data_IF_769003999042
#
_entry.id   IF_769003999042
#
_cell.length_a   1.000
_cell.length_b   1.000
_cell.length_c   1.000
_cell.angle_alpha   90.00
_cell.angle_beta   90.00
_cell.angle_gamma   90.00
#
_symmetry.space_group_name_H-M   'P 1'
#
loop_
_entity.id
_entity.type
_entity.pdbx_description
1 polymer ?
#
# COMPACT_ATOMS: atom_id res chain seq x y z
N UNK A 1 -15.70 10.55 17.08
CA UNK A 1 -15.44 11.59 16.10
C UNK A 1 -16.75 12.46 15.80
N UNK A 2 -18.04 12.03 16.11
CA UNK A 2 -18.76 13.23 15.55
C UNK A 2 -18.78 14.60 16.53
N UNK A 3 -18.78 13.53 18.10
CA UNK A 3 -19.11 14.44 19.27
C UNK A 3 -17.66 15.60 18.89
N UNK A 4 -16.68 14.79 18.66
CA UNK A 4 -15.19 15.80 18.64
C UNK A 4 -15.03 16.57 17.78
N UNK A 5 -16.06 16.62 17.01
CA UNK A 5 -16.27 17.05 15.24
C UNK A 5 -14.60 16.79 14.39
N UNK A 6 -13.77 16.30 15.05
CA UNK A 6 -12.53 15.83 14.76
C UNK A 6 -12.28 14.52 14.13
N UNK A 7 -11.52 13.61 13.51
CA UNK A 7 -11.31 12.74 13.57
C UNK A 7 -9.73 12.63 13.18
N UNK A 8 -8.99 11.35 13.54
CA UNK A 8 -7.74 10.84 13.26
C UNK A 8 -7.12 10.07 12.78
N UNK A 9 -6.84 10.33 11.87
CA UNK A 9 -6.98 9.04 10.33
C UNK A 9 -4.89 8.28 10.35
N UNK A 10 -4.55 7.18 10.70
CA UNK A 10 -3.15 7.36 10.42
C UNK A 10 -3.34 7.21 8.66
N UNK A 11 -2.04 7.49 8.32
CA UNK A 11 -1.53 7.66 6.77
C UNK A 11 0.15 7.47 6.66
N UNK A 12 0.73 6.44 5.90
CA UNK A 12 1.51 6.41 5.46
C UNK A 12 2.62 7.85 4.89
N UNK A 13 3.75 7.51 5.47
CA UNK A 13 4.76 8.93 4.90
C UNK A 13 6.32 8.77 4.08
N UNK A 14 6.21 6.90 4.05
CA UNK A 14 7.45 6.57 3.38
C UNK A 14 6.95 5.83 2.14
N UNK A 15 5.93 5.76 1.66
CA UNK A 15 5.14 4.89 0.51
C UNK A 15 4.61 5.73 -0.59
N UNK A 16 5.48 6.47 -1.49
CA UNK A 16 4.78 7.15 -2.85
C UNK A 16 4.63 6.13 -3.52
N UNK A 17 3.08 6.44 -4.45
CA UNK A 17 2.08 7.54 -4.44
C UNK A 17 1.28 7.55 -3.19
N UNK A 18 0.96 6.69 -2.59
CA UNK A 18 0.12 6.22 -1.73
C UNK A 18 0.11 7.48 -0.92
N UNK A 19 1.29 7.67 0.43
CA UNK A 19 1.80 8.95 1.18
C UNK A 19 3.40 8.98 1.57
N UNK A 20 3.21 10.22 1.16
CA UNK A 20 4.60 10.48 0.88
C UNK A 20 4.54 12.43 1.43
N UNK A 21 5.85 12.62 2.42
CA UNK A 21 6.09 14.11 2.03
C UNK A 21 7.41 14.81 1.17
N UNK A 22 5.87 15.97 0.64
CA UNK A 22 6.48 16.82 -0.53
C UNK A 22 7.92 17.76 -0.07
N UNK A 23 7.70 18.48 -0.87
CA UNK A 23 9.37 19.80 -0.62
C UNK A 23 8.56 20.92 0.42
N UNK A 24 7.18 20.83 0.56
CA UNK A 24 6.72 21.77 1.64
C UNK A 24 6.77 21.17 2.94
N UNK A 25 6.96 19.83 2.79
CA UNK A 25 7.09 19.04 4.26
C UNK A 25 5.59 18.73 4.95
N UNK A 26 4.83 18.33 3.97
CA UNK A 26 3.38 18.60 3.89
C UNK A 26 3.32 16.81 3.46
N UNK A 27 2.26 16.00 3.97
CA UNK A 27 1.97 14.32 3.96
C UNK A 27 1.12 14.88 2.22
N UNK A 28 1.40 14.41 1.51
CA UNK A 28 0.61 14.06 -0.22
C UNK A 28 0.34 12.34 -0.48
N UNK A 29 -0.43 12.29 -1.12
CA UNK A 29 -0.75 10.85 -1.69
C UNK A 29 -1.97 10.57 -1.77
N UNK A 30 -2.41 9.47 -2.40
CA UNK A 30 -3.84 8.77 -2.85
C UNK A 30 -4.32 8.69 -0.97
N UNK A 31 -3.55 8.20 -0.49
CA UNK A 31 -3.92 7.84 1.18
C UNK A 31 -4.50 9.26 1.42
N UNK A 32 -3.71 10.15 1.59
CA UNK A 32 -4.23 11.20 2.05
C UNK A 32 -5.25 12.43 1.57
N UNK A 33 -5.21 12.37 0.39
CA UNK A 33 -6.41 12.25 -0.74
C UNK A 33 -8.11 11.61 -0.45
N UNK A 34 -7.71 10.41 -0.09
CA UNK A 34 -8.65 9.51 0.83
C UNK A 34 -9.46 10.04 1.89
N UNK A 35 -8.06 9.96 2.75
CA UNK A 35 -8.24 10.48 4.21
C UNK A 35 -9.05 11.73 4.52
N UNK A 36 -8.79 13.14 3.30
CA UNK A 36 -9.38 13.85 3.88
C UNK A 36 -10.89 14.06 3.14
N UNK A 37 -10.88 13.37 1.74
CA UNK A 37 -12.29 12.77 1.66
C UNK A 37 -13.38 12.26 2.45
N UNK A 38 -13.28 11.49 3.36
CA UNK A 38 -13.71 10.62 4.12
C UNK A 38 -14.00 12.19 5.33
N UNK A 39 -12.96 12.73 5.82
CA UNK A 39 -13.33 13.86 7.08
C UNK A 39 -14.24 15.27 6.32
N UNK A 40 -14.18 15.23 5.00
CA UNK A 40 -15.11 16.10 4.20
C UNK A 40 -16.54 15.72 4.43
N UNK A 41 -16.72 14.19 4.07
CA UNK A 41 -18.17 13.77 4.13
C UNK A 41 -18.90 13.28 5.00
N UNK A 42 -17.83 13.45 6.19
CA UNK A 42 -18.26 13.62 7.79
C UNK A 42 -18.36 14.53 7.96
N UNK A 43 -18.19 15.51 7.94
CA UNK A 43 -18.29 17.05 8.34
C UNK A 43 -17.36 17.52 9.35
N UNK A 44 -16.55 16.69 9.04
CA UNK A 44 -15.27 16.87 10.49
C UNK A 44 -13.74 17.20 10.09
N UNK A 45 -13.25 17.94 11.16
CA UNK A 45 -11.64 18.60 10.84
C UNK A 45 -10.87 16.98 11.04
N UNK A 46 -9.96 17.16 9.96
CA UNK A 46 -9.34 16.03 10.49
C UNK A 46 -7.65 16.33 10.78
N UNK A 47 -7.24 15.30 11.78
CA UNK A 47 -5.68 14.95 11.70
C UNK A 47 -4.63 14.12 11.11
N UNK A 48 -3.81 14.20 11.24
CA UNK A 48 -3.47 13.09 10.08
C UNK A 48 -2.59 12.77 11.20
N UNK A 49 -2.09 11.65 11.51
CA UNK A 49 -1.08 10.46 12.51
C UNK A 49 -0.26 9.71 11.60
N UNK A 50 0.82 9.89 11.33
CA UNK A 50 1.93 9.32 10.41
C UNK A 50 2.39 8.17 11.53
N UNK A 51 1.72 7.03 10.32
CA UNK A 51 2.30 5.91 10.76
C UNK A 51 3.69 4.94 10.02
N UNK A 52 4.66 4.09 10.41
CA UNK A 52 5.03 3.11 9.70
C UNK A 52 4.00 2.02 9.63
N UNK A 53 4.44 0.60 9.18
CA UNK A 53 3.70 -0.69 8.63
C UNK A 53 3.50 -1.34 10.31
N UNK A 54 4.59 -1.04 10.93
CA UNK A 54 4.28 -1.83 11.74
C UNK A 54 3.60 -1.01 13.15
N UNK A 55 3.17 0.57 13.46
CA UNK A 55 2.35 0.84 13.70
C UNK A 55 0.83 0.87 13.67
N UNK A 56 0.45 0.16 11.91
CA UNK A 56 -1.17 0.72 11.97
C UNK A 56 -1.81 0.45 12.63
N UNK A 57 -1.57 -1.11 12.85
CA UNK A 57 -2.61 -1.96 13.93
C UNK A 57 -2.90 -1.16 15.00
N UNK A 58 -1.68 -1.26 16.12
CA UNK A 58 -1.56 -0.81 17.07
C UNK A 58 -2.13 0.48 17.46
N UNK A 59 -2.46 1.17 16.22
CA UNK A 59 -2.83 3.23 16.70
C UNK A 59 -4.54 2.44 16.65
N UNK A 60 -4.71 1.79 16.02
CA UNK A 60 -6.69 1.69 16.00
C UNK A 60 -6.63 0.97 17.85
N UNK A 61 -5.95 -0.63 18.00
CA UNK A 61 -6.49 -0.87 18.93
C UNK A 61 -5.88 -0.01 20.20
N UNK A 62 -5.31 1.49 20.04
CA UNK A 62 -4.99 1.66 21.56
C UNK A 62 -5.62 3.17 21.16
N UNK A 63 -6.88 3.10 20.37
CA UNK A 63 -7.63 4.62 20.15
C UNK A 63 -6.49 5.97 19.74
N UNK A 64 -5.54 5.58 19.25
CA UNK A 64 -4.85 6.68 18.76
C UNK A 64 -5.07 7.25 17.63
N UNK A 65 -5.75 6.73 16.76
CA UNK A 65 -6.29 6.79 14.94
C UNK A 65 -7.81 5.95 14.94
N UNK A 66 -8.77 6.93 14.78
CA UNK A 66 -9.73 6.23 14.27
C UNK A 66 -10.04 5.58 12.81
N UNK A 67 -9.25 5.65 12.36
CA UNK A 67 -8.90 5.23 11.18
C UNK A 67 -7.53 4.81 10.59
N UNK A 68 -7.18 4.04 9.64
CA UNK A 68 -5.80 3.75 9.19
C UNK A 68 -6.52 3.85 7.98
N UNK A 69 -5.55 4.37 7.28
CA UNK A 69 -5.67 4.92 5.45
C UNK A 69 -4.22 4.77 5.00
N UNK A 70 -3.76 3.63 5.09
CA UNK A 70 -1.81 3.55 4.48
C UNK A 70 -1.88 2.17 4.55
N UNK A 71 -2.08 2.17 3.02
CA UNK A 71 -1.92 0.58 1.78
C UNK A 71 -2.12 -0.73 2.41
N UNK A 72 -3.24 -0.41 3.31
CA UNK A 72 -3.56 -1.73 4.44
C UNK A 72 -4.30 -2.64 3.65
N UNK A 73 -3.60 -3.62 3.30
CA UNK A 73 -4.09 -5.14 3.02
C UNK A 73 -4.65 -6.00 4.09
N UNK A 74 -5.70 -6.74 3.49
CA UNK A 74 -6.64 -7.26 4.44
C UNK A 74 -6.02 -9.07 4.55
N UNK A 75 -6.37 -9.55 5.40
CA UNK A 75 -5.85 -11.18 5.37
C UNK A 75 -6.62 -11.58 6.66
N UNK A 76 -6.50 -12.88 6.60
CA UNK A 76 -7.12 -13.57 8.12
C UNK A 76 -6.54 -13.16 9.55
N UNK A 77 -5.12 -12.80 9.33
CA UNK A 77 -4.65 -13.16 10.99
C UNK A 77 -5.01 -11.17 11.35
N UNK A 78 -4.93 -10.22 10.24
CA UNK A 78 -5.34 -8.67 10.78
C UNK A 78 -7.05 -8.82 11.41
N UNK A 79 -7.47 -9.24 10.36
CA UNK A 79 -8.94 -9.52 10.54
C UNK A 79 -9.63 -9.76 11.83
N UNK A 80 -8.38 -10.74 12.88
CA UNK A 80 -8.86 -11.11 14.14
C UNK A 80 -9.09 -9.98 15.11
N UNK A 81 -8.20 -9.17 14.88
CA UNK A 81 -8.04 -7.75 15.61
C UNK A 81 -8.41 -6.62 15.10
N UNK A 82 -8.68 -5.97 14.12
CA UNK A 82 -9.41 -5.13 13.49
C UNK A 82 -10.78 -5.58 12.47
N UNK A 83 -11.39 -4.80 12.19
CA UNK A 83 -12.68 -4.77 11.28
C UNK A 83 -11.92 -3.58 9.94
N UNK A 84 -12.25 -3.78 8.80
CA UNK A 84 -11.88 -3.63 7.60
C UNK A 84 -13.36 -3.32 7.07
N UNK A 85 -13.11 -1.81 6.06
CA UNK A 85 -14.41 -1.08 5.21
C UNK A 85 -13.81 -1.80 3.72
N UNK A 86 -14.89 -1.58 2.91
CA UNK A 86 -14.78 -2.40 1.34
C UNK A 86 -13.57 -1.16 0.96
N UNK A 87 -13.07 -2.19 -0.09
CA UNK A 87 -11.67 -1.49 -0.45
C UNK A 87 -11.83 -0.24 -1.58
N UNK A 88 -10.73 0.49 -1.18
CA UNK A 88 -10.65 2.10 -1.91
C UNK A 88 -9.91 2.22 -3.85
N UNK A 89 -8.34 1.55 -3.02
CA UNK A 89 -7.71 1.69 -4.36
C UNK A 89 -7.11 0.20 -4.89
N UNK A 90 -6.88 0.17 -5.83
CA UNK A 90 -6.40 -1.16 -6.36
C UNK A 90 -4.41 -1.15 -5.52
N UNK A 91 -3.60 -2.55 -5.73
CA UNK A 91 -2.72 -2.67 -5.43
C UNK A 91 -2.25 -4.16 -5.79
N UNK A 92 -1.34 -3.86 -5.71
CA UNK A 92 -1.26 -5.67 -6.36
C UNK A 92 0.62 -5.39 -5.74
N UNK A 93 1.37 -6.71 -5.30
CA UNK A 93 2.55 -6.85 -5.29
C UNK A 93 3.16 -8.44 -6.66
N UNK A 94 4.17 -7.71 -6.61
CA UNK A 94 4.67 -8.45 -8.20
C UNK A 94 6.60 -8.76 -7.90
N UNK A 95 6.90 -9.33 -8.99
CA UNK A 95 8.59 -9.37 -8.89
C UNK A 95 8.97 -8.57 -9.99
N UNK A 96 9.85 -7.77 -10.13
CA UNK A 96 10.25 -6.65 -11.38
C UNK A 96 11.83 -7.04 -11.59
N UNK A 97 12.26 -6.92 -12.65
CA UNK A 97 13.95 -7.30 -13.27
C UNK A 97 14.00 -6.56 -14.64
N UNK A 98 14.82 -6.04 -15.01
CA UNK A 98 15.35 -5.84 -16.33
C UNK A 98 15.18 -6.29 -17.26
N UNK A 99 14.47 -5.56 -18.33
CA UNK A 99 13.78 -7.10 -19.32
C UNK A 99 14.43 -7.62 -20.03
N UNK A 100 16.00 -7.86 -20.18
CA UNK A 100 17.01 -8.37 -20.50
C UNK A 100 16.76 -9.68 -19.77
N UNK A 101 15.89 -9.81 -18.49
CA UNK A 101 16.21 -10.89 -17.45
C UNK A 101 15.50 -11.83 -18.06
N UNK A 102 15.23 -13.03 -18.84
CA UNK A 102 14.17 -14.18 -18.85
C UNK A 102 13.58 -14.60 -18.05
N UNK A 103 12.96 -14.17 -16.71
CA UNK A 103 11.78 -14.56 -15.88
C UNK A 103 10.65 -14.84 -16.30
N UNK A 104 10.00 -16.25 -16.49
CA UNK A 104 8.70 -16.38 -17.00
C UNK A 104 8.15 -16.86 -15.85
N UNK A 105 8.96 -18.01 -14.47
CA UNK A 105 8.24 -18.63 -13.32
C UNK A 105 8.59 -18.35 -12.35
N UNK A 106 8.40 -18.47 -11.29
CA UNK A 106 9.36 -18.47 -9.56
C UNK A 106 10.32 -19.30 -9.99
N UNK A 107 10.05 -20.74 -10.23
CA UNK A 107 11.78 -21.40 -11.13
C UNK A 107 12.90 -20.89 -11.59
N UNK A 108 12.54 -19.54 -12.44
CA UNK A 108 13.74 -18.76 -12.87
C UNK A 108 14.44 -18.31 -11.91
N UNK A 109 14.13 -17.92 -10.77
CA UNK A 109 14.54 -17.08 -9.40
C UNK A 109 15.41 -18.07 -8.67
N UNK A 110 15.65 -19.30 -9.24
CA UNK A 110 17.19 -19.95 -8.60
C UNK A 110 18.29 -19.63 -9.33
N UNK A 111 18.98 -19.33 -8.14
CA UNK A 111 20.11 -18.70 -8.40
C UNK A 111 20.40 -17.55 -8.44
N UNK A 112 19.17 -16.45 -8.18
CA UNK A 112 18.87 -15.34 -8.26
C UNK A 112 18.77 -14.51 -6.80
N UNK A 113 19.18 -13.20 -6.70
CA UNK A 113 19.09 -12.51 -5.28
C UNK A 113 17.78 -11.50 -5.50
N UNK A 114 16.77 -11.65 -4.75
CA UNK A 114 15.34 -11.02 -5.39
C UNK A 114 15.79 -10.10 -3.56
N UNK A 115 15.32 -8.57 -3.85
CA UNK A 115 15.16 -7.62 -2.50
C UNK A 115 13.76 -7.92 -2.31
N UNK A 116 13.49 -7.05 -0.78
CA UNK A 116 12.23 -7.37 -0.40
C UNK A 116 12.13 -6.97 1.07
N UNK A 117 10.93 -5.75 1.22
CA UNK A 117 11.11 -5.01 2.45
C UNK A 117 10.32 -6.16 3.70
N UNK A 118 11.57 -6.13 4.40
CA UNK A 118 11.28 -7.14 5.79
C UNK A 118 9.75 -7.25 6.80
N UNK A 119 8.90 -8.38 6.36
CA UNK A 119 7.93 -8.25 6.85
C UNK A 119 6.56 -7.73 6.18
N UNK A 120 7.00 -7.34 5.11
CA UNK A 120 5.68 -7.21 3.83
C UNK A 120 5.17 -8.18 3.29
N UNK A 121 3.87 -7.78 3.07
CA UNK A 121 2.85 -9.02 2.28
C UNK A 121 4.17 -9.64 1.16
N UNK A 122 4.64 -8.76 0.31
CA UNK A 122 5.94 -9.06 -0.69
C UNK A 122 7.05 -10.61 -0.26
N UNK A 123 7.39 -10.10 1.11
CA UNK A 123 8.11 -10.98 1.73
C UNK A 123 7.57 -12.36 2.12
N UNK A 124 6.19 -12.57 2.77
CA UNK A 124 5.61 -13.51 2.62
C UNK A 124 4.98 -14.14 2.02
N UNK A 125 4.64 -13.34 1.00
CA UNK A 125 4.32 -14.05 -0.59
C UNK A 125 5.69 -14.96 -1.37
N UNK A 126 6.51 -14.31 -1.36
CA UNK A 126 7.71 -14.65 -1.98
C UNK A 126 8.22 -15.64 -1.30
N UNK A 127 8.83 -16.27 0.42
CA UNK A 127 8.95 -17.10 0.99
C UNK A 127 8.60 -18.07 0.63
N UNK A 128 7.37 -17.74 0.47
CA UNK A 128 5.87 -19.26 0.38
C UNK A 128 6.56 -19.73 -0.86
N UNK A 129 7.11 -19.24 -2.60
CA UNK A 129 6.90 -19.99 -3.85
C UNK A 129 8.04 -19.68 -4.11
N UNK A 130 9.35 -18.86 -3.78
CA UNK A 130 10.15 -18.62 -4.19
C UNK A 130 11.23 -20.48 -3.93
N UNK A 131 11.92 -21.04 -5.16
CA UNK A 131 12.84 -22.02 -5.12
C UNK A 131 13.83 -21.84 -3.92
N UNK A 132 14.55 -23.11 -3.15
CA UNK A 132 15.21 -22.79 -2.59
C UNK A 132 16.53 -22.20 -2.81
N UNK A 133 16.70 -22.29 -4.15
CA UNK A 133 18.57 -21.71 -4.69
C UNK A 133 18.02 -20.19 -4.82
N UNK A 134 16.83 -19.80 -4.24
CA UNK A 134 16.67 -18.38 -4.75
C UNK A 134 17.55 -17.74 -3.41
N UNK A 135 17.89 -16.35 -3.68
CA UNK A 135 18.40 -15.63 -2.30
C UNK A 135 17.46 -14.19 -2.25
N UNK A 136 17.02 -14.34 -1.23
CA UNK A 136 15.60 -13.36 -0.46
C UNK A 136 16.76 -12.57 0.02
N UNK A 137 17.01 -11.30 -0.13
CA UNK A 137 17.39 -10.18 0.76
C UNK A 137 16.26 -9.52 1.30
N UNK A 138 16.31 -9.51 2.70
CA UNK A 138 15.29 -8.11 3.04
C UNK A 138 16.20 -6.76 3.78
N UNK A 139 15.42 -6.05 3.47
CA UNK A 139 15.87 -4.37 3.87
C UNK A 139 14.64 -4.16 4.79
N UNK A 140 15.27 -2.91 5.74
CA UNK A 140 14.54 -2.47 6.59
C UNK A 140 13.24 -2.24 6.32
N UNK A 141 13.04 -1.03 5.21
CA UNK A 141 12.08 -0.57 4.57
C UNK A 141 11.85 0.10 3.10
N UNK A 142 10.84 0.25 2.30
CA UNK A 142 11.18 0.18 1.05
C UNK A 142 12.41 0.77 0.14
N UNK A 143 12.96 2.29 0.70
CA UNK A 143 13.73 3.20 0.43
C UNK A 143 14.78 2.31 0.39
N UNK A 144 15.52 1.63 1.22
CA UNK A 144 16.36 0.63 1.12
C UNK A 144 16.28 -0.40 0.31
N UNK A 145 15.15 -0.90 0.34
CA UNK A 145 14.86 -2.03 -1.22
C UNK A 145 15.01 -1.47 -2.53
N UNK A 146 14.23 -0.29 -2.48
CA UNK A 146 14.87 0.20 -3.92
C UNK A 146 16.03 0.40 -3.94
N UNK A 147 16.65 1.36 -3.21
CA UNK A 147 18.21 1.37 -3.33
C UNK A 147 19.13 0.30 -3.46
N UNK A 148 18.92 -0.96 -3.11
CA UNK A 148 19.15 -1.98 -3.36
C UNK A 148 19.00 -2.36 -4.88
N UNK A 149 18.32 -2.74 -5.21
CA UNK A 149 17.71 -2.82 -6.70
C UNK A 149 18.48 -1.82 -7.94
N UNK A 150 18.31 -0.57 -7.07
CA UNK A 150 18.62 0.57 -8.54
C UNK A 150 20.30 0.24 -8.84
N UNK A 151 21.08 0.29 -7.47
CA UNK A 151 22.18 0.45 -7.44
C UNK A 151 23.30 -1.42 -7.43
N UNK A 152 22.53 -2.39 -7.79
CA UNK A 152 22.54 -3.43 -8.44
C UNK A 152 23.01 -4.54 -7.11
N UNK A 153 22.77 -4.35 -5.88
CA UNK A 153 23.24 -5.33 -4.98
C UNK A 153 22.07 -6.51 -5.12
N UNK A 154 21.17 -6.03 -6.18
CA UNK A 154 20.10 -7.39 -6.03
C UNK A 154 19.87 -7.31 -7.31
N UNK A 155 19.80 -8.33 -7.81
CA UNK A 155 18.78 -8.85 -8.97
C UNK A 155 17.32 -8.44 -9.60
N UNK A 156 16.48 -8.77 -8.96
CA UNK A 156 15.11 -8.29 -9.25
C UNK A 156 15.04 -8.13 -7.62
N UNK A 157 13.40 -7.46 -8.06
CA UNK A 157 13.22 -6.70 -6.74
C UNK A 157 11.20 -6.87 -6.27
N UNK A 158 10.95 -7.45 -5.35
CA UNK A 158 9.43 -7.98 -5.00
C UNK A 158 8.92 -6.90 -4.45
N UNK A 159 8.04 -5.83 -4.85
CA UNK A 159 7.43 -4.62 -4.01
C UNK A 159 5.92 -4.54 -5.16
N UNK A 160 5.30 -3.65 -3.70
CA UNK A 160 3.97 -3.25 -4.68
C UNK A 160 4.31 -2.62 -6.06
N UNK A 161 3.07 -2.69 -7.18
CA UNK A 161 3.16 -1.99 -8.14
C UNK A 161 3.19 -0.31 -8.03
N UNK A 162 3.40 0.58 -7.50
CA UNK A 162 3.44 1.77 -7.06
C UNK A 162 4.79 2.36 -7.01
N UNK A 163 4.96 1.49 -6.03
CA UNK A 163 6.44 1.71 -5.80
C UNK A 163 7.65 1.43 -6.79
N UNK A 164 7.34 0.11 -7.63
CA UNK A 164 8.12 -0.48 -8.64
C UNK A 164 7.62 0.59 -9.60
N UNK A 165 6.35 1.16 -9.96
CA UNK A 165 6.21 2.49 -11.31
C UNK A 165 6.63 3.54 -10.39
N UNK A 166 6.88 3.73 -9.83
CA UNK A 166 7.36 5.60 -9.26
C UNK A 166 8.94 5.20 -9.41
N UNK A 167 9.58 4.07 -8.88
CA UNK A 167 11.06 3.76 -9.09
C UNK A 167 11.58 3.78 -10.53
N UNK A 168 10.62 2.72 -11.40
CA UNK A 168 10.85 2.59 -13.04
C UNK A 168 10.82 4.13 -13.57
N UNK A 169 10.03 4.78 -12.98
CA UNK A 169 9.76 6.36 -13.96
C UNK A 169 10.68 7.17 -13.49
N UNK A 170 11.76 6.73 -12.47
CA UNK A 170 12.45 7.77 -11.68
C UNK A 170 13.85 6.94 -12.28
N UNK A 171 14.02 6.17 -12.51
CA UNK A 171 15.38 5.21 -13.32
C UNK A 171 14.70 4.47 -14.21
N UNK A 172 14.62 5.19 -15.65
CA UNK A 172 13.86 4.63 -16.65
C UNK A 172 15.87 3.64 -17.29
N UNK A 173 16.83 3.94 -16.94
CA UNK A 173 17.91 3.68 -17.31
C UNK A 173 18.10 2.41 -16.60
N UNK A 174 17.39 1.39 -16.12
CA UNK A 174 17.13 0.01 -15.33
C UNK A 174 16.87 -0.05 -16.30
N UNK A 175 15.89 0.00 -17.18
CA UNK A 175 15.38 -0.54 -18.23
C UNK A 175 14.13 -1.68 -17.66
N UNK A 176 13.71 -1.66 -16.49
CA UNK A 176 12.92 -2.83 -15.60
C UNK A 176 11.39 -2.73 -15.92
N UNK A 177 11.04 -4.06 -15.57
CA UNK A 177 9.63 -4.19 -16.14
C UNK A 177 8.59 -5.36 -15.50
N UNK A 178 7.66 -5.33 -14.95
CA UNK A 178 6.70 -6.52 -14.45
C UNK A 178 7.40 -7.92 -14.95
N UNK A 179 7.22 -8.72 -14.13
CA UNK A 179 7.93 -10.12 -14.48
C UNK A 179 6.58 -11.02 -13.84
N UNK A 180 6.09 -11.01 -12.62
CA UNK A 180 5.92 -12.09 -12.04
C UNK A 180 4.24 -11.53 -10.77
N UNK A 181 3.21 -11.78 -10.52
CA UNK A 181 2.40 -11.93 -9.50
C UNK A 181 2.60 -12.30 -8.78
N UNK A 182 2.84 -11.60 -7.33
CA UNK A 182 3.20 -12.27 -6.05
C UNK A 182 1.61 -12.28 -5.46
N UNK A 183 0.86 -11.25 -4.93
CA UNK A 183 -0.76 -11.31 -4.70
C UNK A 183 -1.16 -10.29 -5.21
N UNK A 184 -2.71 -10.04 -5.70
CA UNK A 184 -3.50 -8.94 -5.47
C UNK A 184 -4.46 -8.45 -4.43
N UNK A 185 -3.83 -7.36 -3.82
CA UNK A 185 -4.10 -7.34 -2.55
C UNK A 185 -4.50 -5.95 -2.47
N UNK A 186 -5.79 -5.05 -2.68
CA UNK A 186 -6.09 -3.86 -3.04
C UNK A 186 -6.17 -3.53 -1.40
N UNK A 187 -6.51 -2.03 -1.26
CA UNK A 187 -5.89 -1.46 0.00
C UNK A 187 -7.24 -1.31 0.79
N UNK A 188 -7.81 -1.54 1.92
CA UNK A 188 -8.90 -1.11 2.28
C UNK A 188 -8.20 0.00 4.05
N UNK A 189 -9.47 0.32 4.50
CA UNK A 189 -9.63 1.40 5.21
C UNK A 189 -9.23 0.22 7.00
N UNK A 190 -8.85 0.59 7.88
CA UNK A 190 -9.03 -0.10 8.91
C UNK A 190 -9.43 0.78 10.21
N UNK A 191 -10.72 -0.04 10.82
CA UNK A 191 -11.14 0.56 11.91
C UNK A 191 -11.02 -0.37 13.13
N UNK A 192 -10.82 0.31 14.33
CA UNK A 192 -10.92 -0.91 15.72
C UNK A 192 -11.93 -2.08 15.44
N UNK A 193 -11.88 -2.61 16.24
CA UNK A 193 -12.51 -4.03 16.37
C UNK A 193 -14.17 -3.31 16.99
N UNK A 194 -15.01 -3.94 16.42
CA UNK A 194 -16.39 -3.63 16.96
C UNK A 194 -16.92 -1.89 16.83
N UNK A 195 -16.30 -1.05 15.78
CA UNK A 195 -16.90 -0.05 15.78
C UNK A 195 -17.60 0.34 13.75
N UNK A 196 -18.74 -0.85 14.72
CA UNK A 196 -19.56 -1.04 13.35
C UNK A 196 -20.22 0.48 12.46
N UNK A 197 -20.36 1.21 13.58
CA UNK A 197 -21.35 2.72 13.12
C UNK A 197 -20.25 3.31 12.10
N UNK A 198 -19.00 3.62 12.51
CA UNK A 198 -17.68 4.06 11.96
C UNK A 198 -18.13 3.56 10.69
N UNK A 199 -17.41 2.36 11.23
CA UNK A 199 -17.40 1.11 9.78
C UNK A 199 -18.10 1.10 8.44
N UNK A 200 -19.33 1.33 8.81
CA UNK A 200 -20.60 1.23 7.54
C UNK A 200 -20.96 2.50 7.22
N UNK A 201 -20.47 3.89 7.90
CA UNK A 201 -20.62 5.17 7.38
C UNK A 201 -19.20 4.95 6.12
N UNK A 202 -18.24 4.63 6.51
CA UNK A 202 -16.96 5.02 6.08
C UNK A 202 -17.52 3.84 4.43
N UNK A 203 -17.69 2.90 4.56
CA UNK A 203 -18.39 1.83 3.87
C UNK A 203 -19.32 2.94 2.66
N UNK A 204 -20.30 3.41 3.15
CA UNK A 204 -21.22 4.03 2.50
C UNK A 204 -20.59 5.49 1.51
N UNK A 205 -19.45 6.24 2.37
CA UNK A 205 -19.02 6.91 1.80
C UNK A 205 -17.96 6.54 0.59
N UNK A 206 -17.15 5.50 0.72
CA UNK A 206 -16.38 4.49 -0.11
C UNK A 206 -17.26 4.43 -1.74
N UNK A 207 -18.97 3.86 -1.43
CA UNK A 207 -19.36 3.60 -2.57
C UNK A 207 -20.18 4.92 -3.43
N UNK A 208 -20.50 6.02 -2.71
CA UNK A 208 -20.67 7.25 -3.10
C UNK A 208 -19.54 7.69 -4.50
N UNK A 209 -18.74 7.57 -3.50
CA UNK A 209 -17.15 7.85 -3.94
C UNK A 209 -16.30 7.03 -5.39
N UNK A 210 -16.86 5.52 -5.36
CA UNK A 210 -16.90 5.24 -6.33
C UNK A 210 -17.53 5.27 -7.50
N UNK A 211 -18.94 5.70 -7.27
CA UNK A 211 -20.36 5.90 -8.29
C UNK A 211 -19.92 7.20 -8.48
N UNK A 212 -19.66 8.11 -8.04
CA UNK A 212 -18.96 9.41 -8.79
C UNK A 212 -18.05 10.00 -9.46
N UNK A 213 -17.08 8.70 -9.52
CA UNK A 213 -16.07 8.70 -9.92
C UNK A 213 -14.86 9.22 -9.52
N UNK A 214 -14.83 9.20 -8.27
CA UNK A 214 -13.49 10.13 -7.46
C UNK A 214 -12.88 9.42 -6.77
N UNK A 215 -13.16 7.93 -6.30
CA UNK A 215 -12.06 6.72 -6.73
C UNK A 215 -11.14 6.49 -7.71
N UNK A 216 -11.74 6.82 -8.71
CA UNK A 216 -10.86 7.18 -10.43
C UNK A 216 -10.08 7.69 -10.71
N UNK A 217 -11.12 8.92 -10.34
CA UNK A 217 -9.85 10.35 -10.18
C UNK A 217 -8.74 10.20 -9.50
N UNK A 218 -8.77 9.77 -8.47
CA UNK A 218 -7.50 9.79 -7.33
C UNK A 218 -6.90 8.70 -8.00
N UNK A 219 -7.08 7.62 -8.62
CA UNK A 219 -6.48 6.70 -9.16
C UNK A 219 -5.42 6.69 -10.22
N UNK A 220 -6.31 7.77 -10.72
CA UNK A 220 -5.65 8.12 -11.55
C UNK A 220 -4.65 9.22 -11.95
N UNK A 221 -4.59 10.24 -10.85
CA UNK A 221 -3.88 11.25 -10.75
C UNK A 221 -2.63 10.53 -9.77
N UNK A 222 -2.33 9.41 -9.19
CA UNK A 222 -1.76 8.99 -8.56
C UNK A 222 -0.96 7.76 -9.02
N UNK A 223 -1.78 7.07 -9.74
CA UNK A 223 -1.47 5.68 -10.12
C UNK A 223 -1.33 5.64 -11.63
N UNK A 224 -1.76 6.06 -12.21
CA UNK A 224 -1.57 6.73 -13.47
C UNK A 224 -2.73 5.91 -14.48
N UNK A 225 -3.67 4.88 -14.04
CA UNK A 225 -4.47 4.25 -13.92
C UNK A 225 -6.15 4.44 -13.07
N UNK A 226 -7.16 4.47 -13.78
CA UNK A 226 -8.55 4.39 -13.01
C UNK A 226 -8.85 2.94 -11.92
N UNK A 227 -9.23 2.95 -10.58
CA UNK A 227 -9.39 1.82 -9.79
C UNK A 227 -10.13 0.97 -10.35
N UNK A 228 -10.66 0.88 -11.15
CA UNK A 228 -11.47 -0.33 -11.97
C UNK A 228 -12.57 -0.80 -10.49
N UNK A 229 -12.53 -2.21 -10.65
CA UNK A 229 -13.44 -2.71 -9.62
C UNK A 229 -12.96 -3.19 -8.63
N UNK A 230 -13.12 -2.57 -7.85
CA UNK A 230 -12.70 -3.23 -6.18
C UNK A 230 -13.64 -4.24 -5.39
N UNK A 231 -13.02 -4.60 -4.36
CA UNK A 231 -13.96 -5.83 -3.77
C UNK A 231 -14.58 -4.97 -2.30
N UNK A 232 -15.72 -5.20 -1.87
CA UNK A 232 -16.45 -4.63 -0.60
C UNK A 232 -15.82 -5.55 0.79
#
# INVERSE_FOLDING_TARGET
VMKAKKIIIAIPTDFPPYGFVGTDLKPQGLDIDMANLIAQKLGVAIELAPVTSANRIPYLQTGKAALVISTLGKNPEREKVIDFTSAYSPFFQAVFAAKSMPITSFADLNGKSVGVTRGAIEDQELSRVAPTGAEIRRFEDNNATVAAFVSGQVQLIATGASVAGNMMARNPQLNAEYKLLLKDSPNFIGVAKGEDKLRLKVNEIIAEAKKAGELDRMAKRWLGRAAGDLPQ
#
